data_IF_437934210347
#
_entry.id   IF_437934210347
#
_cell.length_a   1.000
_cell.length_b   1.000
_cell.length_c   1.000
_cell.angle_alpha   90.00
_cell.angle_beta   90.00
_cell.angle_gamma   90.00
#
_symmetry.space_group_name_H-M   'P 1'
#
loop_
_entity.id
_entity.type
_entity.pdbx_description
1 polymer ?
#
# COMPACT_ATOMS: atom_id res chain seq x y z
N UNK A 1 -40.35 -11.30 21.96
CA UNK A 1 -39.90 -13.51 21.90
C UNK A 1 -38.58 -13.39 23.19
N UNK A 2 -38.87 -14.61 24.05
CA UNK A 2 -38.37 -14.98 24.80
C UNK A 2 -37.50 -16.36 24.36
N UNK A 3 -36.34 -15.46 23.77
CA UNK A 3 -34.68 -16.60 22.70
C UNK A 3 -34.95 -17.85 23.42
N UNK A 4 -34.84 -17.48 25.21
CA UNK A 4 -34.00 -18.64 26.08
C UNK A 4 -34.84 -19.99 26.15
N UNK A 5 -36.12 -20.29 25.49
CA UNK A 5 -36.36 -21.75 26.02
C UNK A 5 -36.35 -22.24 24.52
N UNK A 6 -36.60 -21.82 23.51
CA UNK A 6 -36.88 -22.83 22.22
C UNK A 6 -35.20 -22.98 21.70
N UNK A 7 -33.99 -22.62 22.18
CA UNK A 7 -32.93 -22.92 21.47
C UNK A 7 -32.40 -24.22 21.92
N UNK A 8 -32.84 -24.19 23.34
CA UNK A 8 -32.34 -25.62 24.05
C UNK A 8 -33.15 -26.95 24.09
N UNK A 9 -34.11 -26.53 23.23
CA UNK A 9 -35.29 -28.07 22.88
C UNK A 9 -34.86 -28.04 21.88
N UNK A 10 -34.46 -27.28 20.62
CA UNK A 10 -34.36 -27.63 19.48
C UNK A 10 -32.92 -28.90 19.54
N UNK A 11 -31.89 -28.70 20.36
CA UNK A 11 -30.38 -29.30 20.11
C UNK A 11 -30.61 -30.70 20.94
N UNK A 12 -32.10 -30.81 21.57
CA UNK A 12 -32.12 -32.52 21.67
C UNK A 12 -33.09 -33.07 21.35
N UNK A 13 -33.59 -32.71 20.30
CA UNK A 13 -34.76 -33.64 19.42
C UNK A 13 -34.18 -33.27 17.32
N UNK A 14 -32.85 -32.69 17.45
CA UNK A 14 -32.80 -32.43 16.02
C UNK A 14 -32.34 -34.45 15.67
N UNK A 15 -33.07 -34.53 14.58
CA UNK A 15 -33.02 -36.19 13.91
C UNK A 15 -31.31 -35.89 13.87
N UNK A 16 -30.59 -37.29 13.87
CA UNK A 16 -29.21 -37.38 13.24
C UNK A 16 -28.97 -37.28 12.08
N UNK A 17 -29.81 -36.98 11.45
CA UNK A 17 -29.52 -36.90 9.80
C UNK A 17 -29.14 -35.35 9.10
N UNK A 18 -29.75 -34.26 10.44
CA UNK A 18 -29.98 -32.98 9.96
C UNK A 18 -28.33 -32.32 9.90
N UNK A 19 -27.82 -33.20 10.37
CA UNK A 19 -25.82 -32.61 11.13
C UNK A 19 -24.83 -32.99 9.92
N UNK A 20 -24.83 -34.23 9.04
CA UNK A 20 -23.94 -34.17 7.80
C UNK A 20 -23.56 -33.13 6.60
N UNK A 21 -23.85 -31.60 7.18
CA UNK A 21 -22.84 -30.94 6.22
C UNK A 21 -21.22 -30.77 6.93
N UNK A 22 -20.82 -31.36 6.33
CA UNK A 22 -18.94 -31.34 5.97
C UNK A 22 -18.69 -29.43 5.41
N UNK A 23 -18.34 -29.04 6.48
CA UNK A 23 -17.57 -27.59 6.52
C UNK A 23 -16.06 -27.75 5.73
N UNK A 24 -15.78 -27.09 4.93
CA UNK A 24 -14.32 -26.63 3.87
C UNK A 24 -13.15 -26.71 5.39
N UNK A 25 -12.04 -27.48 5.10
CA UNK A 25 -11.32 -27.49 6.27
C UNK A 25 -10.62 -26.08 6.01
N UNK A 26 -10.67 -25.40 7.75
CA UNK A 26 -10.41 -24.06 7.35
C UNK A 26 -9.00 -23.77 7.00
N UNK A 27 -7.74 -25.05 6.88
CA UNK A 27 -6.89 -24.47 6.05
C UNK A 27 -6.88 -23.90 4.85
N UNK A 28 -7.76 -23.94 3.87
CA UNK A 28 -8.29 -23.44 2.65
C UNK A 28 -8.72 -21.99 2.85
N UNK A 29 -9.53 -21.79 4.00
CA UNK A 29 -10.16 -20.56 4.30
C UNK A 29 -8.62 -19.44 4.64
N UNK A 30 -8.05 -19.79 5.36
CA UNK A 30 -6.95 -19.27 6.18
C UNK A 30 -6.13 -19.11 4.67
N UNK A 31 -5.73 -20.02 3.99
CA UNK A 31 -5.32 -19.65 2.38
C UNK A 31 -5.13 -18.40 1.52
N UNK A 32 -6.80 -18.74 1.59
CA UNK A 32 -7.31 -17.45 0.85
C UNK A 32 -6.89 -15.95 1.34
N UNK A 33 -7.11 -16.06 2.65
CA UNK A 33 -6.51 -14.64 3.62
C UNK A 33 -5.43 -14.52 3.61
N UNK A 34 -4.02 -15.35 3.83
CA UNK A 34 -2.78 -15.22 4.23
C UNK A 34 -2.16 -14.77 2.69
N UNK A 35 -2.95 -15.47 1.26
CA UNK A 35 -2.15 -15.05 0.06
C UNK A 35 -2.92 -13.45 0.20
N UNK A 36 -3.95 -12.88 0.17
CA UNK A 36 -3.96 -10.93 0.48
C UNK A 36 -3.27 -10.55 1.25
N UNK A 37 -2.91 -10.74 2.70
CA UNK A 37 -2.41 -10.27 3.41
C UNK A 37 -0.72 -10.64 2.74
N UNK A 38 -0.41 -11.62 2.70
CA UNK A 38 1.20 -11.57 2.12
C UNK A 38 1.25 -10.99 0.86
N UNK A 39 0.07 -10.48 0.27
CA UNK A 39 0.02 -9.68 -1.09
C UNK A 39 0.44 -10.34 -2.71
N UNK A 40 -0.25 -11.83 -2.32
CA UNK A 40 0.56 -12.40 -3.33
C UNK A 40 -0.58 -12.65 -4.22
N UNK A 41 -0.76 -11.94 -5.49
CA UNK A 41 -1.80 -11.55 -6.14
C UNK A 41 -1.56 -12.64 -7.07
N UNK A 42 -0.75 -13.31 -7.57
CA UNK A 42 -1.18 -14.48 -8.55
C UNK A 42 -2.24 -15.44 -7.65
N UNK A 43 -1.82 -15.64 -6.19
CA UNK A 43 -2.83 -16.79 -5.70
C UNK A 43 -4.55 -16.11 -5.66
N UNK A 44 -4.50 -14.65 -5.39
CA UNK A 44 -5.88 -14.37 -5.68
C UNK A 44 -6.70 -14.07 -6.66
N UNK A 45 -5.86 -13.86 -8.06
CA UNK A 45 -6.16 -13.74 -9.38
C UNK A 45 -6.55 -15.25 -9.96
N UNK A 46 -5.91 -16.20 -9.35
CA UNK A 46 -6.10 -17.81 -9.33
C UNK A 46 -7.48 -18.28 -8.79
N UNK A 47 -7.89 -17.67 -7.69
CA UNK A 47 -8.83 -17.81 -6.44
C UNK A 47 -10.80 -17.23 -7.54
N UNK A 48 -10.04 -15.67 -7.73
CA UNK A 48 -11.28 -15.34 -8.27
C UNK A 48 -11.62 -16.04 -9.85
N UNK A 49 -10.38 -16.26 -10.89
CA UNK A 49 -10.65 -16.83 -11.91
C UNK A 49 -11.72 -18.41 -11.91
N UNK A 50 -11.06 -18.86 -10.93
CA UNK A 50 -12.14 -20.11 -10.28
C UNK A 50 -13.29 -20.10 -9.74
N UNK A 51 -13.74 -19.23 -10.16
CA UNK A 51 -14.77 -18.76 -8.75
C UNK A 51 -15.29 -19.34 -7.85
N UNK A 52 -13.81 -19.19 -6.85
CA UNK A 52 -14.20 -20.32 -5.44
C UNK A 52 -14.95 -19.08 -4.54
N UNK A 53 -15.31 -18.06 -4.83
CA UNK A 53 -16.33 -17.43 -3.86
C UNK A 53 -17.34 -17.74 -3.94
N UNK A 54 -17.91 -17.77 -5.33
CA UNK A 54 -19.52 -18.64 -5.23
C UNK A 54 -19.45 -20.25 -5.08
N UNK A 55 -18.45 -21.10 -5.47
CA UNK A 55 -18.34 -21.87 -4.98
C UNK A 55 -18.67 -22.56 -3.85
N UNK A 56 -19.91 -22.97 -3.26
CA UNK A 56 -20.46 -23.28 -1.51
C UNK A 56 -20.10 -24.49 -1.41
N UNK A 57 -19.47 -25.28 -1.95
CA UNK A 57 -19.17 -26.66 -1.58
C UNK A 57 -18.49 -27.10 -0.24
N UNK A 58 -19.04 -27.11 1.11
CA UNK A 58 -18.48 -27.32 2.32
C UNK A 58 -18.70 -25.46 2.99
N UNK A 59 -19.62 -24.66 2.39
CA UNK A 59 -19.99 -23.62 3.43
C UNK A 59 -21.12 -23.87 3.89
N UNK A 60 -21.35 -22.77 4.82
CA UNK A 60 -22.77 -22.27 5.73
C UNK A 60 -23.83 -21.69 4.60
N UNK A 61 -25.00 -21.93 4.79
CA UNK A 61 -26.10 -21.51 4.12
C UNK A 61 -26.68 -20.87 5.26
N UNK A 62 -26.81 -19.38 4.85
CA UNK A 62 -26.66 -18.14 5.59
C UNK A 62 -28.41 -17.65 5.28
N UNK A 63 -28.59 -18.06 4.06
CA UNK A 63 -29.70 -17.56 3.66
C UNK A 63 -30.83 -18.69 2.61
N UNK A 64 -31.62 -18.75 2.40
CA UNK A 64 -32.45 -19.43 1.79
C UNK A 64 -32.86 -18.55 0.21
N UNK A 65 -32.26 -17.53 -0.06
CA UNK A 65 -32.51 -16.63 -1.14
C UNK A 65 -30.95 -16.05 -1.26
N UNK A 66 -30.36 -17.35 -3.14
CA UNK A 66 -28.95 -17.43 -3.46
C UNK A 66 -28.40 -16.24 -3.23
N UNK A 67 -28.94 -14.94 -3.55
CA UNK A 67 -28.32 -13.37 -3.87
C UNK A 67 -27.66 -13.08 -2.53
N UNK A 68 -28.90 -12.77 -1.61
CA UNK A 68 -28.81 -12.79 -0.07
C UNK A 68 -27.87 -13.52 0.76
N UNK A 69 -27.90 -14.90 0.45
CA UNK A 69 -26.66 -16.14 1.08
C UNK A 69 -25.39 -15.53 0.44
N UNK A 70 -25.18 -15.07 -0.34
CA UNK A 70 -23.86 -14.47 -0.87
C UNK A 70 -23.55 -13.56 -0.70
N UNK A 71 -24.39 -12.50 -0.20
CA UNK A 71 -23.96 -11.22 0.62
C UNK A 71 -24.02 -11.17 1.76
N UNK A 72 -24.63 -12.09 2.61
CA UNK A 72 -23.55 -12.32 4.10
C UNK A 72 -22.46 -12.81 3.74
N UNK A 73 -21.79 -13.87 2.93
CA UNK A 73 -20.50 -14.66 2.56
C UNK A 73 -19.77 -13.51 2.57
N UNK A 74 -19.98 -12.16 1.76
CA UNK A 74 -19.36 -11.50 1.20
C UNK A 74 -18.79 -10.24 2.29
N UNK A 75 -20.01 -9.93 2.98
CA UNK A 75 -19.65 -9.19 4.21
C UNK A 75 -18.74 -9.97 5.60
N UNK A 76 -18.47 -11.09 5.40
CA UNK A 76 -17.85 -12.34 6.02
C UNK A 76 -16.08 -12.28 5.69
N UNK A 77 -16.22 -12.12 4.74
CA UNK A 77 -15.10 -12.24 3.61
C UNK A 77 -14.30 -10.98 3.71
N UNK A 78 -15.58 -9.78 3.97
CA UNK A 78 -14.89 -8.35 3.78
C UNK A 78 -14.20 -8.08 5.12
N UNK A 79 -14.85 -8.49 5.86
CA UNK A 79 -14.56 -8.79 7.91
C UNK A 79 -13.20 -9.47 7.69
N UNK A 80 -13.19 -10.63 7.46
CA UNK A 80 -11.81 -10.92 7.78
C UNK A 80 -10.43 -10.69 6.61
N UNK A 81 -10.66 -10.26 5.41
CA UNK A 81 -9.65 -9.68 4.36
C UNK A 81 -9.64 -7.99 5.57
N UNK A 82 -10.12 -7.21 6.28
CA UNK A 82 -9.97 -6.35 6.93
C UNK A 82 -9.09 -6.73 7.96
N UNK A 83 -8.89 -7.51 8.87
CA UNK A 83 -8.19 -8.13 9.75
C UNK A 83 -7.26 -8.83 9.59
N UNK A 84 -7.12 -9.40 8.71
CA UNK A 84 -5.71 -10.26 7.96
C UNK A 84 -4.92 -9.32 7.31
N UNK A 85 -5.60 -7.85 7.21
CA UNK A 85 -4.34 -7.00 6.08
C UNK A 85 -4.14 -5.82 7.88
N UNK A 86 -4.77 -5.46 8.40
CA UNK A 86 -4.39 -5.03 9.94
C UNK A 86 -3.65 -5.43 10.46
N UNK A 87 -3.64 -6.93 10.54
CA UNK A 87 -2.29 -7.89 11.13
C UNK A 87 -1.25 -8.11 10.20
N UNK A 88 -1.37 -8.42 9.12
CA UNK A 88 -0.52 -7.52 7.67
C UNK A 88 0.44 -6.24 7.82
N UNK A 89 0.03 -4.91 8.77
CA UNK A 89 0.21 -3.81 9.07
C UNK A 89 0.15 -2.68 8.05
N UNK A 90 -1.27 -2.73 7.49
CA UNK A 90 -2.38 -2.12 6.83
C UNK A 90 -2.70 -1.10 8.15
N UNK A 91 -2.84 0.17 7.93
CA UNK A 91 -3.41 0.80 8.98
C UNK A 91 -4.83 0.62 9.06
N UNK A 92 -5.75 0.66 10.38
CA UNK A 92 -6.80 0.62 11.00
C UNK A 92 -7.87 1.00 9.83
N UNK A 93 -7.79 2.19 10.37
CA UNK A 93 -8.19 3.37 9.23
C UNK A 93 -8.54 3.30 7.94
N UNK A 94 -7.39 2.92 7.04
CA UNK A 94 -7.37 2.58 5.54
C UNK A 94 -8.28 1.10 5.26
N UNK A 95 -8.42 0.13 6.07
CA UNK A 95 -8.86 -1.05 6.41
C UNK A 95 -10.09 -0.81 6.17
N UNK A 96 -10.69 -0.42 7.38
CA UNK A 96 -12.21 -0.36 8.10
C UNK A 96 -12.76 0.71 6.69
N UNK A 97 -12.64 1.99 6.52
CA UNK A 97 -13.22 2.39 4.93
C UNK A 97 -13.07 2.11 3.66
N UNK A 98 -11.90 0.99 3.13
CA UNK A 98 -12.15 -0.17 2.30
C UNK A 98 -13.29 -1.08 2.46
N UNK A 99 -13.33 -1.85 3.75
CA UNK A 99 -14.49 -2.71 4.11
C UNK A 99 -15.71 -1.89 3.71
N UNK A 100 -15.81 -0.58 4.46
CA UNK A 100 -16.93 -0.31 4.50
C UNK A 100 -17.73 -0.09 2.86
N UNK A 101 -16.55 1.05 1.72
CA UNK A 101 -16.85 0.93 0.86
C UNK A 101 -17.33 0.12 -0.03
N UNK A 102 -16.83 -1.19 0.27
CA UNK A 102 -17.31 -2.49 -0.52
C UNK A 102 -18.70 -2.72 -0.06
N UNK A 103 -18.93 -2.82 1.00
CA UNK A 103 -19.74 -3.01 2.00
C UNK A 103 -21.38 -2.54 1.35
N UNK A 104 -21.29 -1.37 1.76
CA UNK A 104 -21.96 -0.32 0.73
C UNK A 104 -22.20 -0.22 -0.60
N UNK A 105 -21.31 -0.46 -1.23
CA UNK A 105 -21.82 -1.19 -2.69
C UNK A 105 -21.87 -2.30 -2.98
N UNK A 106 -21.95 -3.02 -2.24
CA UNK A 106 -22.92 -4.64 -2.24
C UNK A 106 -24.25 -4.74 -2.11
N UNK A 107 -24.93 -3.52 -1.56
CA UNK A 107 -26.36 -3.26 -1.51
C UNK A 107 -26.97 -2.88 -2.71
N UNK A 108 -26.32 -3.17 -3.56
CA UNK A 108 -26.86 -1.83 -4.73
C UNK A 108 -26.97 -3.62 -6.24
N UNK A 109 -26.01 -4.73 -5.18
CA UNK A 109 -26.23 -6.06 -6.54
C UNK A 109 -27.45 -6.50 -6.21
N UNK A 110 -28.29 -7.08 -7.43
CA UNK A 110 -29.17 -7.74 -7.49
C UNK A 110 -28.89 -9.10 -7.96
N UNK A 111 -27.83 -9.61 -8.76
CA UNK A 111 -27.70 -11.08 -9.01
C UNK A 111 -26.17 -11.24 -8.11
N UNK A 112 -25.96 -13.42 -8.08
CA UNK A 112 -25.14 -13.65 -7.58
C UNK A 112 -24.00 -13.50 -8.41
N UNK A 113 -23.81 -13.06 -9.58
CA UNK A 113 -22.62 -12.87 -10.51
C UNK A 113 -21.71 -11.48 -10.25
N UNK A 114 -22.75 -10.49 -9.80
CA UNK A 114 -22.60 -8.82 -9.57
C UNK A 114 -21.87 -8.76 -8.17
N UNK A 115 -22.43 -9.67 -7.29
CA UNK A 115 -21.79 -10.17 -5.79
C UNK A 115 -19.89 -10.85 -5.78
N UNK A 116 -20.26 -11.51 -6.89
CA UNK A 116 -18.59 -12.39 -7.02
C UNK A 116 -18.03 -11.37 -7.81
N UNK A 117 -18.44 -10.84 -8.69
CA UNK A 117 -17.65 -10.04 -9.85
C UNK A 117 -16.96 -8.28 -8.31
N UNK A 118 -18.05 -7.52 -7.60
CA UNK A 118 -17.49 -7.12 -7.15
C UNK A 118 -16.58 -7.03 -5.51
N UNK A 119 -16.65 -9.08 -5.32
CA UNK A 119 -15.53 -9.56 -4.31
C UNK A 119 -14.20 -9.67 -4.94
N UNK A 120 -14.60 -10.02 -6.42
CA UNK A 120 -13.04 -10.20 -6.96
C UNK A 120 -12.25 -9.02 -6.93
N UNK A 121 -12.75 -7.84 -7.12
CA UNK A 121 -12.20 -6.54 -6.90
C UNK A 121 -11.95 -6.08 -5.62
N UNK A 122 -12.72 -6.36 -4.81
CA UNK A 122 -12.42 -5.82 -3.16
C UNK A 122 -11.03 -6.91 -3.00
N UNK A 123 -11.25 -7.88 -3.17
CA UNK A 123 -10.25 -9.22 -2.85
C UNK A 123 -8.79 -8.42 -4.02
N UNK A 124 -8.41 -8.26 -4.87
CA UNK A 124 -7.94 -7.51 -5.63
C UNK A 124 -7.33 -6.18 -4.99
N UNK A 125 -8.27 -5.40 -4.80
CA UNK A 125 -7.56 -3.81 -4.45
C UNK A 125 -7.23 -4.27 -2.60
N UNK A 126 -7.28 -5.24 -1.86
CA UNK A 126 -7.00 -5.34 -0.53
C UNK A 126 -5.59 -5.34 -0.30
N UNK A 127 -5.14 -6.71 -1.76
CA UNK A 127 -3.86 -7.31 -2.41
C UNK A 127 -2.66 -6.22 -2.73
N UNK A 128 -3.51 -5.36 -3.44
CA UNK A 128 -2.77 -4.26 -3.65
C UNK A 128 -2.54 -3.62 -3.22
N UNK A 129 -3.04 -3.05 -1.96
CA UNK A 129 -2.61 -2.07 -0.45
C UNK A 129 -1.93 -2.97 0.19
N UNK A 130 -1.71 -3.99 0.18
CA UNK A 130 -0.59 -4.87 1.33
C UNK A 130 0.18 -4.86 0.02
N UNK A 131 0.50 -4.95 -1.10
CA UNK A 131 1.99 -4.75 -1.52
C UNK A 131 2.11 -3.65 -1.48
N UNK A 132 1.56 -2.52 -1.59
CA UNK A 132 2.24 -1.12 -1.76
C UNK A 132 2.83 -0.78 -0.40
N UNK A 133 1.66 -1.17 1.03
CA UNK A 133 2.22 -1.55 2.04
C UNK A 133 3.47 -2.46 2.77
N UNK A 134 3.80 -3.00 1.85
CA UNK A 134 5.18 -4.19 1.89
C UNK A 134 6.12 -3.00 1.43
N UNK A 135 5.96 -2.59 0.31
CA UNK A 135 7.19 -1.76 -0.83
C UNK A 135 7.21 -0.45 0.05
N UNK A 136 5.92 -0.19 1.03
CA UNK A 136 6.48 1.04 2.17
C UNK A 136 7.24 0.23 3.36
N UNK A 137 7.16 -1.07 3.97
CA UNK A 137 7.94 -1.76 5.05
C UNK A 137 9.23 -2.05 4.51
N UNK A 138 9.46 -1.93 3.18
CA UNK A 138 10.93 -1.97 2.86
C UNK A 138 11.65 -1.22 2.90
N UNK A 139 11.27 0.21 3.10
CA UNK A 139 12.06 1.34 3.72
C UNK A 139 11.34 1.66 5.39
N UNK A 140 12.78 1.05 5.89
CA UNK A 140 12.82 0.95 7.30
C UNK A 140 12.27 2.42 7.86
N UNK A 141 11.33 2.20 9.21
CA UNK A 141 10.97 3.53 9.53
C UNK A 141 12.21 4.60 10.17
N UNK A 142 13.53 4.53 10.26
CA UNK A 142 14.90 5.25 10.16
C UNK A 142 14.73 6.03 9.19
N UNK A 143 14.73 5.14 7.71
CA UNK A 143 14.92 5.37 6.48
C UNK A 143 13.99 6.49 6.09
N UNK A 144 12.65 6.59 6.73
CA UNK A 144 11.46 7.08 6.23
C UNK A 144 11.55 8.60 7.21
N UNK A 145 12.04 7.93 7.88
CA UNK A 145 12.21 9.85 9.22
C UNK A 145 13.63 10.49 8.09
N UNK A 146 14.62 9.91 7.20
CA UNK A 146 15.88 10.87 6.83
C UNK A 146 14.96 11.09 5.41
N UNK A 147 14.12 10.40 4.92
CA UNK A 147 13.63 11.08 3.94
C UNK A 147 12.86 12.30 3.67
N UNK A 148 11.91 12.21 4.75
CA UNK A 148 11.09 13.25 4.74
C UNK A 148 11.43 14.19 5.66
N UNK A 149 12.78 14.21 6.35
CA UNK A 149 13.85 15.08 6.88
C UNK A 149 14.53 15.98 5.40
N UNK A 150 14.99 15.35 4.36
CA UNK A 150 15.45 15.70 3.19
C UNK A 150 14.62 16.29 2.52
N UNK A 151 13.49 15.72 2.44
CA UNK A 151 12.66 16.55 1.68
C UNK A 151 11.84 18.23 2.16
N UNK A 152 12.03 17.87 3.51
CA UNK A 152 11.32 19.14 4.03
C UNK A 152 12.17 20.31 3.93
N UNK A 153 13.99 19.64 4.25
CA UNK A 153 14.74 20.40 3.76
C UNK A 153 15.75 20.74 2.94
N UNK A 154 15.49 20.24 2.07
CA UNK A 154 15.99 20.58 0.89
C UNK A 154 17.18 21.48 0.33
N UNK A 155 16.68 22.93 1.01
CA UNK A 155 17.34 24.05 0.60
C UNK A 155 18.25 23.95 1.20
N UNK A 156 18.42 23.68 2.32
CA UNK A 156 19.67 23.74 3.74
C UNK A 156 20.88 23.00 3.37
N UNK A 157 22.37 23.04 4.01
CA UNK A 157 22.47 22.26 3.88
C UNK A 157 22.77 20.65 4.76
N UNK A 158 21.99 19.89 4.10
CA UNK A 158 21.96 18.37 5.33
C UNK A 158 23.57 17.86 5.39
N UNK A 159 23.19 17.54 6.41
CA UNK A 159 24.26 16.33 7.27
C UNK A 159 23.90 14.75 7.67
N UNK A 160 24.84 13.98 7.73
CA UNK A 160 24.30 12.67 8.20
C UNK A 160 24.35 12.94 9.92
N UNK A 161 24.70 13.76 9.98
CA UNK A 161 24.66 14.44 12.15
C UNK A 161 23.35 15.02 12.43
N UNK A 162 22.87 15.74 11.57
CA UNK A 162 21.49 16.51 11.04
C UNK A 162 20.41 15.28 11.13
N UNK A 163 20.74 14.28 10.36
CA UNK A 163 19.80 12.70 10.45
C UNK A 163 20.06 12.16 12.08
N UNK A 164 21.17 11.78 12.05
CA UNK A 164 21.10 11.39 13.45
C UNK A 164 20.73 11.90 14.57
N UNK A 165 20.57 13.41 14.73
CA UNK A 165 19.91 13.95 15.47
C UNK A 165 18.76 14.17 15.64
N UNK A 166 18.40 14.18 14.31
CA UNK A 166 16.58 14.22 13.97
C UNK A 166 16.00 12.50 14.42
N UNK A 167 16.44 11.89 14.03
CA UNK A 167 16.23 10.18 13.84
C UNK A 167 16.69 9.49 15.69
N UNK A 168 17.36 9.96 16.32
CA UNK A 168 17.73 9.64 17.33
C UNK A 168 18.99 7.98 17.26
N UNK A 169 19.09 8.19 15.59
CA UNK A 169 19.95 7.28 15.58
C UNK A 169 21.68 7.00 15.09
N UNK A 170 22.18 6.25 15.37
CA UNK A 170 23.88 6.80 15.02
C UNK A 170 24.12 7.07 13.65
N UNK A 171 25.18 7.88 13.14
CA UNK A 171 25.11 7.83 11.62
C UNK A 171 26.04 6.71 11.02
N UNK A 172 26.41 5.95 11.61
CA UNK A 172 26.69 4.85 10.99
C UNK A 172 25.97 3.90 10.66
N UNK A 173 24.70 3.52 11.50
CA UNK A 173 23.36 2.62 11.51
C UNK A 173 22.78 3.54 10.53
N UNK A 174 22.72 4.90 10.37
CA UNK A 174 21.84 5.26 9.33
C UNK A 174 21.97 5.19 7.94
N UNK A 175 23.75 4.84 7.65
CA UNK A 175 24.16 4.78 6.21
C UNK A 175 24.17 3.42 5.97
N UNK A 176 24.31 2.60 7.12
CA UNK A 176 23.88 0.76 6.72
C UNK A 176 22.47 0.97 6.01
N UNK A 177 21.77 1.12 6.93
CA UNK A 177 20.16 0.63 6.71
C UNK A 177 19.68 1.85 5.47
N UNK A 178 20.15 2.77 5.47
CA UNK A 178 19.99 3.40 4.32
C UNK A 178 20.25 2.57 2.69
N UNK A 179 21.79 2.59 2.99
CA UNK A 179 22.01 2.02 1.69
C UNK A 179 21.58 0.67 1.62
N UNK A 180 20.90 -0.06 2.28
CA UNK A 180 20.28 -1.73 2.45
C UNK A 180 19.19 -1.43 2.01
N UNK A 181 18.07 -0.35 2.20
CA UNK A 181 16.97 -0.01 1.36
C UNK A 181 16.70 0.60 0.42
N UNK A 182 17.81 1.73 0.34
CA UNK A 182 17.46 2.56 -1.32
C UNK A 182 18.52 2.09 -2.30
N UNK A 183 19.25 1.68 -1.83
CA UNK A 183 20.66 1.21 -2.87
C UNK A 183 21.53 2.38 -3.11
N UNK A 184 21.56 3.05 -2.42
CA UNK A 184 22.15 4.40 -2.69
C UNK A 184 22.63 5.31 -0.98
N UNK A 185 23.76 5.59 -1.33
CA UNK A 185 24.02 6.53 -0.11
C UNK A 185 23.20 7.73 0.35
N UNK A 186 23.00 8.00 1.86
CA UNK A 186 22.23 9.50 2.22
C UNK A 186 22.41 10.69 1.23
N UNK A 187 24.11 10.92 1.39
CA UNK A 187 24.90 11.86 0.34
C UNK A 187 24.19 11.78 -0.89
N UNK A 188 24.53 10.72 -1.61
CA UNK A 188 24.06 10.12 -2.94
C UNK A 188 22.28 11.08 -3.28
N UNK A 189 21.61 10.45 -2.37
CA UNK A 189 20.26 10.69 -2.34
C UNK A 189 20.09 12.19 -1.99
N UNK A 190 20.36 13.03 -0.92
CA UNK A 190 20.59 14.24 -0.43
C UNK A 190 21.25 14.73 -2.56
N UNK A 191 21.61 14.64 -3.16
CA UNK A 191 22.16 15.15 -4.36
C UNK A 191 21.22 15.01 -5.61
N UNK A 192 21.16 13.97 -5.34
CA UNK A 192 19.85 13.57 -6.47
C UNK A 192 18.53 14.32 -6.26
N UNK A 193 18.03 14.70 -4.87
CA UNK A 193 16.77 15.49 -5.12
C UNK A 193 17.01 16.53 -4.90
N UNK A 194 17.97 17.35 -4.94
CA UNK A 194 18.63 18.86 -5.24
C UNK A 194 18.86 18.89 -6.84
N UNK A 195 19.39 18.18 -7.63
CA UNK A 195 19.49 17.79 -9.10
C UNK A 195 17.70 18.21 -9.47
N UNK A 196 16.80 16.85 -9.10
CA UNK A 196 15.47 17.15 -9.55
C UNK A 196 14.96 18.48 -9.19
N UNK A 197 15.06 18.97 -7.93
CA UNK A 197 14.69 20.47 -7.46
C UNK A 197 15.11 21.49 -8.69
N UNK A 198 16.50 21.25 -9.01
CA UNK A 198 17.48 22.34 -9.61
C UNK A 198 16.65 22.26 -10.80
N UNK A 199 16.01 20.88 -11.80
CA UNK A 199 15.68 21.04 -12.89
C UNK A 199 14.18 21.33 -12.86
N UNK A 200 13.06 21.38 -12.34
CA UNK A 200 12.05 22.02 -11.92
C UNK A 200 12.21 23.57 -11.97
N UNK A 201 13.52 24.12 -11.37
CA UNK A 201 13.50 25.39 -11.12
C UNK A 201 14.20 26.21 -12.63
N UNK A 202 15.02 25.48 -12.97
CA UNK A 202 15.62 25.68 -14.22
C UNK A 202 14.63 25.51 -15.37
N UNK A 203 13.33 24.40 -15.18
CA UNK A 203 12.28 24.71 -16.10
C UNK A 203 11.31 25.55 -16.30
N UNK A 204 10.96 25.79 -15.03
CA UNK A 204 10.18 26.79 -14.90
C UNK A 204 9.97 28.10 -14.16
N UNK A 205 11.52 28.55 -13.69
CA UNK A 205 11.81 29.74 -13.46
C UNK A 205 12.85 30.81 -13.84
N UNK A 206 13.06 31.90 -14.22
CA UNK A 206 13.69 32.60 -14.99
C UNK A 206 15.11 32.97 -13.37
N UNK A 207 14.90 32.06 -12.41
CA UNK A 207 16.21 32.89 -11.77
C UNK A 207 17.54 32.29 -12.16
N UNK A 208 18.54 33.39 -11.91
CA UNK A 208 20.28 33.16 -12.26
C UNK A 208 20.53 31.86 -11.19
N UNK A 209 21.39 31.30 -12.69
CA UNK A 209 21.72 29.66 -11.81
C UNK A 209 22.67 29.71 -10.71
N UNK A 210 23.03 30.97 -10.37
CA UNK A 210 23.87 31.42 -9.49
C UNK A 210 23.02 31.14 -7.87
N UNK A 211 22.11 31.73 -8.43
CA UNK A 211 20.87 31.66 -7.30
C UNK A 211 20.13 30.48 -6.84
N UNK A 212 19.76 29.60 -8.09
CA UNK A 212 19.82 28.25 -8.05
C UNK A 212 20.23 27.55 -7.46
N UNK A 213 21.81 27.53 -7.49
CA UNK A 213 23.10 26.68 -6.57
C UNK A 213 22.60 27.39 -5.33
N UNK A 214 22.79 28.92 -5.14
CA UNK A 214 22.78 28.89 -3.53
C UNK A 214 21.49 28.65 -2.69
N UNK A 215 20.33 28.71 -3.32
CA UNK A 215 18.95 28.20 -2.78
C UNK A 215 18.96 26.84 -2.47
N UNK A 216 19.54 26.16 -3.18
CA UNK A 216 19.55 24.54 -2.84
C UNK A 216 20.81 24.19 -1.86
N UNK A 217 21.80 25.11 -1.14
CA UNK A 217 22.65 25.06 -0.44
C UNK A 217 23.86 23.96 -1.30
N UNK A 218 24.14 24.67 -2.53
CA UNK A 218 25.17 24.32 -2.92
C UNK A 218 26.93 24.93 -2.74
N UNK A 219 27.96 24.58 -2.32
CA UNK A 219 29.21 25.15 -1.70
C UNK A 219 29.79 26.01 -3.31
N UNK A 220 29.38 25.70 -3.99
CA UNK A 220 29.68 27.11 -5.23
C UNK A 220 28.81 26.91 -6.27
N UNK A 221 28.87 27.64 -7.08
CA UNK A 221 28.05 27.66 -8.56
C UNK A 221 29.08 26.40 -9.30
N UNK A 222 30.12 26.08 -9.59
CA UNK A 222 30.76 25.17 -10.06
C UNK A 222 30.97 23.98 -9.89
N UNK A 223 30.49 23.84 -8.28
CA UNK A 223 30.22 22.21 -7.88
C UNK A 223 28.80 22.32 -8.44
N UNK A 224 28.26 23.30 -8.72
CA UNK A 224 26.49 22.30 -8.43
C UNK A 224 26.88 22.40 -10.32
N UNK A 225 27.23 23.00 -11.43
CA UNK A 225 27.50 22.77 -12.89
C UNK A 225 27.95 21.26 -12.65
N UNK A 226 29.22 21.09 -12.50
CA UNK A 226 29.29 19.69 -12.84
C UNK A 226 28.50 18.79 -12.26
N UNK A 227 27.54 19.02 -10.77
CA UNK A 227 26.87 18.13 -10.84
C UNK A 227 25.68 17.84 -11.38
N UNK A 228 25.28 18.85 -11.94
CA UNK A 228 24.34 18.72 -12.55
C UNK A 228 24.40 18.31 -13.97
N UNK A 229 25.33 18.42 -14.77
CA UNK A 229 26.16 18.03 -15.44
C UNK A 229 26.38 16.15 -15.81
N UNK A 230 27.13 15.49 -14.40
CA UNK A 230 27.17 14.82 -14.18
C UNK A 230 25.66 13.49 -13.89
N UNK A 231 24.92 14.37 -13.14
CA UNK A 231 22.95 14.00 -13.07
C UNK A 231 22.40 13.54 -14.72
N UNK A 232 22.31 14.69 -15.23
CA UNK A 232 21.75 15.20 -15.98
C UNK A 232 22.14 14.91 -17.90
N UNK A 233 23.53 14.91 -18.02
CA UNK A 233 24.16 14.94 -19.43
C UNK A 233 24.66 16.32 -19.81
N UNK A 234 23.61 17.54 -19.32
CA UNK A 234 24.03 18.77 -19.88
C UNK A 234 23.90 19.53 -18.79
N UNK A 235 25.08 20.53 -18.99
CA UNK A 235 24.85 21.98 -18.18
C UNK A 235 23.58 22.81 -17.82
N UNK A 236 23.62 23.35 -16.69
CA UNK A 236 22.83 24.00 -16.20
C UNK A 236 21.94 24.70 -17.26
N UNK A 237 22.81 25.11 -18.01
CA UNK A 237 22.64 26.37 -18.95
C UNK A 237 21.89 25.88 -20.40
N UNK A 238 22.84 24.47 -20.76
CA UNK A 238 21.93 24.00 -21.90
C UNK A 238 20.63 23.15 -21.57
N UNK A 239 21.27 22.47 -20.32
CA UNK A 239 19.21 22.65 -20.25
C UNK A 239 18.34 23.20 -20.29
N UNK A 240 18.21 24.66 -19.52
CA UNK A 240 17.44 25.58 -19.29
C UNK A 240 17.48 25.97 -21.01
N UNK A 241 18.46 26.45 -21.83
CA UNK A 241 18.44 26.65 -23.58
C UNK A 241 17.16 25.49 -23.93
N UNK A 242 17.24 24.27 -23.88
CA UNK A 242 16.19 23.47 -24.63
C UNK A 242 14.96 23.61 -23.53
N UNK A 243 14.92 23.52 -22.43
CA UNK A 243 13.65 22.89 -21.78
C UNK A 243 13.17 23.96 -21.20
N UNK A 244 13.80 25.24 -21.32
CA UNK A 244 12.37 26.60 -20.57
C UNK A 244 11.63 26.63 -21.54
N UNK A 245 10.41 27.23 -20.61
CA UNK A 245 9.40 27.57 -20.92
C UNK A 245 8.27 26.44 -22.58
N UNK A 246 9.31 25.31 -22.92
CA UNK A 246 8.82 24.10 -23.47
C UNK A 246 7.46 23.39 -22.89
N UNK A 247 6.38 24.38 -22.82
CA UNK A 247 4.98 23.78 -22.77
C UNK A 247 4.74 23.82 -24.17
N UNK A 248 4.37 22.69 -25.06
CA UNK A 248 3.29 22.50 -25.86
C UNK A 248 2.30 22.16 -24.77
#
# INVERSE_FOLDING_TARGET
MTISKDLYYKDLHADENEFEIFHRSPSIEYSFYNAVKSGDMETVLKNCTEDAFINLDGTGVLSHNSVTNIKYHFVITAAMLTRYCIDGGLKPEQAYRLSDFYILKMDSCTTVRQVADLHHVMAKDFTGKMILQKKSSIISKPVMQCVNYIYSHIKERITIQDLSEHTGFSANYLSRVFKQNLGLSISDYIREQKIEKATYLLRYSDRPIIDIANYLSFSSQSHFIQTFENYTGLTPKKYRDKYYKSMW
#
